data_IF_969214615814
#
_entry.id   IF_969214615814
#
_cell.length_a   1.000
_cell.length_b   1.000
_cell.length_c   1.000
_cell.angle_alpha   90.00
_cell.angle_beta   90.00
_cell.angle_gamma   90.00
#
_symmetry.space_group_name_H-M   'P 1'
#
loop_
_entity.id
_entity.type
_entity.pdbx_description
1 polymer ?
#
# COMPACT_ATOMS: atom_id res chain seq x y z
N UNK A 1 27.82 -7.42 -1.09
CA UNK A 1 27.09 -6.14 -2.14
C UNK A 1 26.71 -5.24 -1.49
N UNK A 2 27.33 -3.84 -2.32
CA UNK A 2 26.65 -2.70 -0.85
C UNK A 2 25.09 -2.19 -1.64
N UNK A 3 24.58 -1.85 -0.73
CA UNK A 3 23.31 -1.13 -0.94
C UNK A 3 23.03 -0.09 -1.87
N UNK A 4 24.12 0.80 -1.74
CA UNK A 4 24.75 2.05 -1.63
C UNK A 4 24.61 2.14 -3.41
N UNK A 5 23.81 3.21 -4.24
CA UNK A 5 24.00 3.26 -5.65
C UNK A 5 23.52 1.68 -6.60
N UNK A 6 22.48 1.28 -5.44
CA UNK A 6 21.87 -0.24 -6.74
C UNK A 6 20.88 0.53 -7.03
N UNK A 7 19.88 -0.76 -7.59
CA UNK A 7 18.26 -0.51 -8.47
C UNK A 7 17.65 -0.73 -7.47
N UNK A 8 18.12 -1.54 -6.17
CA UNK A 8 17.56 -2.17 -4.88
C UNK A 8 17.41 -0.71 -3.28
N UNK A 9 18.31 -0.26 -3.83
CA UNK A 9 18.12 1.25 -3.14
C UNK A 9 17.17 1.89 -3.52
N UNK A 10 16.88 2.16 -4.81
CA UNK A 10 15.95 3.55 -5.30
C UNK A 10 14.75 2.16 -4.90
N UNK A 11 14.67 1.12 -5.25
CA UNK A 11 13.52 0.28 -5.56
C UNK A 11 12.52 0.81 -3.54
N UNK A 12 13.67 0.63 -2.56
CA UNK A 12 13.14 0.34 -1.02
C UNK A 12 12.63 1.71 -1.11
N UNK A 13 13.45 2.59 -2.05
CA UNK A 13 13.07 4.44 -1.59
C UNK A 13 11.57 4.47 -2.03
N UNK A 14 11.55 3.89 -3.47
CA UNK A 14 10.36 3.99 -4.43
C UNK A 14 9.02 3.67 -3.40
N UNK A 15 8.96 2.12 -2.94
CA UNK A 15 8.02 1.41 -1.86
C UNK A 15 8.06 2.84 -1.13
N UNK A 16 9.03 2.78 -0.14
CA UNK A 16 9.07 3.97 1.16
C UNK A 16 8.27 5.36 0.69
N UNK A 17 8.03 5.42 -0.46
CA UNK A 17 7.63 6.89 -0.57
C UNK A 17 6.19 6.61 -1.05
N UNK A 18 5.94 5.59 -1.69
CA UNK A 18 4.60 4.54 -1.97
C UNK A 18 3.62 4.78 -1.18
N UNK A 19 4.24 3.95 -0.02
CA UNK A 19 3.77 3.49 1.14
C UNK A 19 3.66 4.19 2.28
N UNK A 20 4.08 5.64 2.21
CA UNK A 20 4.24 6.78 3.42
C UNK A 20 2.45 7.79 2.62
N UNK A 21 2.90 7.83 1.31
CA UNK A 21 1.71 8.12 0.17
C UNK A 21 0.03 7.66 0.62
N UNK A 22 0.25 6.26 0.45
CA UNK A 22 -0.92 5.37 0.95
C UNK A 22 -1.55 5.13 2.01
N UNK A 23 -0.58 5.27 3.28
CA UNK A 23 -1.11 5.59 4.91
C UNK A 23 -1.62 7.16 4.63
N UNK A 24 -1.30 8.23 4.09
CA UNK A 24 -1.89 9.18 4.44
C UNK A 24 -2.87 8.97 3.45
N UNK A 25 -3.37 8.72 1.76
CA UNK A 25 -4.63 8.13 1.52
C UNK A 25 -5.42 7.47 3.11
N UNK A 26 -5.17 6.52 2.98
CA UNK A 26 -6.17 5.71 4.11
C UNK A 26 -6.36 6.46 4.72
N UNK A 27 -5.98 6.90 5.40
CA UNK A 27 -6.41 8.44 6.83
C UNK A 27 -7.28 9.36 6.32
N UNK A 28 -7.20 9.86 4.95
CA UNK A 28 -8.37 10.78 4.88
C UNK A 28 -9.37 9.67 3.90
N UNK A 29 -9.08 8.60 3.50
CA UNK A 29 -10.91 7.96 3.29
C UNK A 29 -11.31 7.39 4.43
N UNK A 30 -10.54 7.18 5.69
CA UNK A 30 -11.52 6.85 6.56
C UNK A 30 -12.03 7.96 6.98
N UNK A 31 -11.63 9.36 7.39
CA UNK A 31 -12.40 10.56 7.32
C UNK A 31 -13.44 10.22 6.93
N UNK A 32 -13.60 10.09 5.26
CA UNK A 32 -14.70 10.15 4.46
C UNK A 32 -15.65 9.21 4.77
N UNK A 33 -15.39 7.88 5.30
CA UNK A 33 -16.29 7.19 5.40
C UNK A 33 -16.94 7.26 6.70
N UNK A 34 -16.04 7.88 7.64
CA UNK A 34 -16.62 8.51 9.10
C UNK A 34 -17.82 9.37 8.45
N UNK A 35 -17.69 10.09 7.54
CA UNK A 35 -18.28 11.51 7.50
C UNK A 35 -19.83 10.72 6.55
N UNK A 36 -19.89 9.95 5.77
CA UNK A 36 -20.87 8.89 5.61
C UNK A 36 -21.83 7.83 6.18
N UNK A 37 -21.10 7.45 7.63
CA UNK A 37 -21.74 7.05 8.37
C UNK A 37 -21.24 5.51 8.20
N UNK A 38 -20.08 5.41 7.53
CA UNK A 38 -19.27 3.78 7.51
C UNK A 38 -18.31 3.52 8.38
N UNK A 39 -18.94 3.86 9.78
CA UNK A 39 -17.94 3.46 11.01
C UNK A 39 -16.40 1.96 10.79
N UNK A 40 -17.08 0.89 10.49
CA UNK A 40 -16.58 -0.55 9.93
C UNK A 40 -15.70 0.34 9.24
N UNK A 41 -15.70 0.60 7.81
CA UNK A 41 -15.03 1.03 6.90
C UNK A 41 -14.23 1.54 7.18
N UNK A 42 -13.98 2.75 7.86
CA UNK A 42 -13.71 3.89 8.80
C UNK A 42 -12.14 3.17 8.93
N UNK A 43 -12.75 2.26 10.70
CA UNK A 43 -11.65 1.63 10.98
C UNK A 43 -11.18 0.74 10.18
N UNK A 44 -11.48 0.13 9.32
CA UNK A 44 -10.26 -0.78 8.42
C UNK A 44 -9.38 0.03 7.71
N UNK A 45 -9.73 1.38 6.82
CA UNK A 45 -8.66 2.12 6.56
C UNK A 45 -7.76 2.45 7.46
N UNK A 46 -8.09 2.73 8.36
CA UNK A 46 -7.53 3.33 9.79
C UNK A 46 -6.44 2.27 10.37
N UNK A 47 -6.89 1.07 10.12
CA UNK A 47 -5.85 -0.47 10.08
C UNK A 47 -4.85 -0.39 9.32
N UNK A 48 -5.57 -0.28 7.88
CA UNK A 48 -4.70 -0.58 6.56
C UNK A 48 -3.67 0.60 7.08
N UNK A 49 -3.87 1.51 6.97
CA UNK A 49 -3.05 2.81 6.82
C UNK A 49 -1.72 2.66 8.12
N UNK A 50 -2.08 2.45 9.34
CA UNK A 50 -1.20 1.52 10.30
C UNK A 50 -0.47 0.24 10.16
N UNK A 51 -0.69 -0.18 8.57
CA UNK A 51 -0.31 -1.60 8.40
C UNK A 51 1.23 -0.91 7.50
N UNK A 52 0.61 0.21 6.76
CA UNK A 52 1.03 0.38 5.36
C UNK A 52 2.62 1.32 6.17
N UNK A 53 2.26 2.22 7.39
CA UNK A 53 3.04 2.84 8.43
C UNK A 53 4.12 1.71 8.48
N UNK A 54 3.86 0.40 8.91
CA UNK A 54 4.79 -1.01 9.19
C UNK A 54 5.57 -0.76 8.17
N UNK A 55 5.02 -1.20 7.10
CA UNK A 55 5.56 -1.97 5.95
C UNK A 55 6.54 -0.26 5.50
N UNK A 56 6.31 0.75 5.33
CA UNK A 56 7.22 1.83 5.19
C UNK A 56 8.11 1.83 5.96
N UNK A 57 8.20 1.79 7.49
CA UNK A 57 9.03 1.62 8.65
C UNK A 57 10.01 0.10 8.43
N UNK A 58 9.54 -0.56 7.74
CA UNK A 58 10.74 -2.07 7.96
C UNK A 58 11.49 -1.25 6.55
N UNK A 59 10.54 -1.03 5.37
CA UNK A 59 11.68 -0.37 4.26
C UNK A 59 12.65 0.57 4.51
N UNK A 60 12.10 1.20 5.39
CA UNK A 60 13.22 2.59 5.78
C UNK A 60 14.55 2.46 6.99
N UNK A 61 13.82 1.19 7.85
CA UNK A 61 15.15 0.93 8.47
C UNK A 61 16.40 -0.04 7.28
N UNK A 62 16.00 -0.02 5.86
CA UNK A 62 17.12 -1.04 5.05
C UNK A 62 18.21 -0.01 4.50
N UNK A 63 17.66 1.55 4.66
CA UNK A 63 18.23 2.91 4.00
C UNK A 63 20.12 2.88 4.40
N UNK A 64 20.66 3.20 4.01
CA UNK A 64 21.78 3.25 5.04
C UNK A 64 22.18 5.00 5.34
N UNK A 65 21.03 5.77 4.53
CA UNK A 65 21.53 7.08 4.85
C UNK A 65 22.13 7.89 3.56
N UNK A 66 21.53 9.14 3.65
CA UNK A 66 22.12 10.22 2.33
C UNK A 66 20.59 10.33 1.50
N UNK A 67 21.40 11.13 0.39
CA UNK A 67 19.79 11.63 -0.33
C UNK A 67 19.91 10.57 -1.79
N UNK A 68 18.93 10.02 -2.16
CA UNK A 68 19.01 9.10 -2.84
C UNK A 68 17.34 9.87 -4.21
N UNK A 69 17.77 10.60 -5.28
CA UNK A 69 16.63 10.52 -6.20
C UNK A 69 16.01 9.38 -6.83
N UNK A 70 14.72 9.45 -6.53
CA UNK A 70 13.71 8.66 -7.69
C UNK A 70 12.97 9.07 -8.26
N UNK A 71 12.76 8.76 -9.31
CA UNK A 71 11.39 9.05 -10.15
C UNK A 71 10.37 7.94 -10.64
N UNK A 72 9.09 8.33 -9.62
CA UNK A 72 7.89 7.34 -9.46
C UNK A 72 6.73 7.78 -10.18
N UNK A 73 5.63 7.36 -10.70
CA UNK A 73 4.27 8.10 -10.58
C UNK A 73 3.60 7.76 -9.39
N UNK A 74 2.92 8.86 -8.87
CA UNK A 74 1.89 8.45 -7.65
C UNK A 74 0.36 8.90 -8.08
N UNK A 75 -0.44 8.45 -7.44
CA UNK A 75 -2.25 8.73 -7.29
C UNK A 75 -1.97 10.72 -6.69
N UNK A 76 -2.76 11.67 -7.95
CA UNK A 76 -2.42 13.00 -7.99
C UNK A 76 -4.21 13.17 -7.40
N UNK A 77 -4.14 12.86 -5.96
CA UNK A 77 -5.34 12.38 -5.51
C UNK A 77 -6.36 11.81 -6.02
N UNK A 78 -7.79 11.44 -6.49
CA UNK A 78 -8.58 12.71 -5.20
C UNK A 78 -9.53 11.97 -4.09
N UNK A 79 -9.88 12.58 -3.31
CA UNK A 79 -10.95 11.81 -2.01
C UNK A 79 -12.38 12.43 -2.75
N UNK A 80 -12.91 10.50 -3.12
CA UNK A 80 -14.38 10.74 -3.88
C UNK A 80 -15.13 10.15 -2.96
N UNK A 81 -16.53 9.64 -3.10
CA UNK A 81 -17.21 8.30 -1.94
C UNK A 81 -16.57 7.63 -1.73
N UNK A 82 -16.98 6.96 -0.35
CA UNK A 82 -16.45 5.78 0.08
C UNK A 82 -16.07 4.52 -0.93
N UNK A 83 -17.09 4.41 -1.67
CA UNK A 83 -17.26 2.86 -2.76
C UNK A 83 -16.07 3.32 -3.41
N UNK A 84 -15.89 5.10 -4.23
CA UNK A 84 -15.22 5.47 -4.82
C UNK A 84 -13.37 5.25 -4.48
N UNK A 85 -13.24 5.34 -3.28
CA UNK A 85 -11.87 5.61 -2.58
C UNK A 85 -11.36 3.66 -2.02
N UNK A 86 -12.69 3.00 -2.02
CA UNK A 86 -11.84 1.72 -1.59
C UNK A 86 -11.83 1.10 -2.85
N UNK A 87 -12.29 1.61 -3.99
CA UNK A 87 -12.03 0.96 -5.70
C UNK A 87 -10.54 1.68 -5.92
N UNK A 88 -10.54 2.70 -5.60
CA UNK A 88 -8.96 3.47 -5.63
C UNK A 88 -7.59 2.69 -4.70
N UNK A 89 -8.11 2.58 -3.54
CA UNK A 89 -7.01 1.73 -2.42
C UNK A 89 -7.22 0.35 -3.42
N UNK A 90 -8.24 -0.38 -3.19
CA UNK A 90 -7.86 -1.61 -4.24
C UNK A 90 -6.95 -1.69 -5.82
N UNK A 91 -7.49 -0.55 -6.42
CA UNK A 91 -6.65 -0.37 -7.34
C UNK A 91 -5.09 -0.42 -7.14
N UNK A 92 -4.88 0.47 -5.90
CA UNK A 92 -3.45 0.80 -5.63
C UNK A 92 -2.70 -0.58 -4.65
N UNK A 93 -3.16 -1.31 -4.30
CA UNK A 93 -2.80 -2.96 -3.57
C UNK A 93 -2.62 -3.65 -4.83
N UNK A 94 -3.66 -3.36 -5.97
CA UNK A 94 -3.45 -4.82 -6.76
C UNK A 94 -2.34 -4.44 -7.50
N UNK A 95 -1.79 -3.48 -7.67
CA UNK A 95 -0.69 -2.36 -8.28
C UNK A 95 0.68 -3.23 -7.35
N UNK A 96 0.95 -3.11 -6.13
CA UNK A 96 1.84 -3.15 -5.28
C UNK A 96 2.22 -4.70 -5.24
N UNK A 97 0.71 -5.44 -5.23
CA UNK A 97 1.44 -7.26 -4.87
C UNK A 97 1.11 -7.85 -6.23
N UNK A 98 0.59 -7.71 -7.76
CA UNK A 98 0.57 -7.99 -8.74
C UNK A 98 2.11 -7.49 -9.40
N UNK A 99 2.81 -6.59 -10.04
CA UNK A 99 3.42 -5.88 -10.54
C UNK A 99 4.95 -5.23 -9.56
N UNK A 100 4.49 -4.25 -9.08
CA UNK A 100 5.69 -3.35 -8.00
C UNK A 100 6.73 -4.17 -7.20
N UNK A 101 5.81 -4.91 -6.18
CA UNK A 101 6.80 -5.75 -5.60
C UNK A 101 7.81 -7.06 -5.97
N UNK A 102 6.54 -7.30 -6.63
CA UNK A 102 7.48 -9.03 -7.62
C UNK A 102 8.23 -8.66 -8.38
N UNK A 103 8.41 -7.40 -8.78
CA UNK A 103 9.50 -6.67 -9.54
C UNK A 103 10.58 -6.07 -8.77
N UNK A 104 10.57 -5.33 -7.63
CA UNK A 104 11.58 -5.05 -6.70
C UNK A 104 11.99 -6.20 -6.33
N UNK A 105 11.41 -7.65 -5.94
CA UNK A 105 11.77 -8.58 -5.53
C UNK A 105 12.93 -9.21 -6.09
N UNK A 106 12.49 -9.46 -7.45
CA UNK A 106 13.27 -9.80 -8.64
C UNK A 106 14.67 -9.15 -8.59
N UNK A 107 14.64 -8.04 -8.88
CA UNK A 107 15.66 -7.08 -8.93
C UNK A 107 16.62 -7.28 -7.47
N UNK A 108 15.74 -7.58 -6.55
CA UNK A 108 17.06 -7.70 -5.33
C UNK A 108 17.32 -8.88 -5.77
N UNK A 109 16.85 -10.49 -5.73
CA UNK A 109 18.03 -11.35 -6.19
C UNK A 109 18.93 -11.08 -7.14
N UNK A 110 18.63 -10.81 -8.19
CA UNK A 110 19.63 -9.99 -9.32
C UNK A 110 20.57 -9.54 -8.50
N UNK A 111 20.41 -8.34 -7.63
CA UNK A 111 21.58 -7.87 -7.52
C UNK A 111 22.29 -8.50 -5.84
N UNK A 112 21.49 -9.56 -5.37
CA UNK A 112 21.96 -10.86 -4.27
C UNK A 112 21.12 -10.23 -2.96
N UNK A 113 20.61 -9.11 -3.04
CA UNK A 113 19.72 -9.05 -1.94
C UNK A 113 18.83 -9.84 -1.72
N UNK A 114 19.06 -10.97 -0.75
CA UNK A 114 17.99 -12.12 -0.99
C UNK A 114 17.07 -11.99 0.20
N UNK A 115 17.50 -11.32 1.69
CA UNK A 115 16.92 -11.03 2.53
C UNK A 115 15.47 -9.84 2.14
N UNK A 116 15.95 -8.95 1.08
CA UNK A 116 15.37 -7.79 1.10
C UNK A 116 14.28 -8.20 0.30
N UNK A 117 15.14 -9.27 -0.79
CA UNK A 117 13.59 -9.96 -1.97
C UNK A 117 12.35 -10.50 -1.09
N UNK A 118 12.80 -11.18 -0.20
CA UNK A 118 11.99 -11.76 0.83
C UNK A 118 11.15 -10.99 1.48
N UNK A 119 11.65 -9.63 1.94
CA UNK A 119 10.32 -8.62 2.82
C UNK A 119 9.85 -7.68 1.75
N UNK A 120 10.58 -7.57 0.28
CA UNK A 120 9.10 -7.15 -0.83
C UNK A 120 8.39 -8.20 -1.10
N UNK A 121 8.36 -9.25 -1.13
CA UNK A 121 7.50 -10.85 -1.34
C UNK A 121 6.50 -10.99 -0.14
N UNK A 122 7.22 -10.74 1.37
CA UNK A 122 5.99 -10.72 2.57
C UNK A 122 5.23 -9.29 2.68
N UNK A 123 5.58 -8.17 1.86
CA UNK A 123 4.66 -7.50 1.80
C UNK A 123 3.97 -7.67 1.15
N UNK A 124 4.04 -7.93 -0.46
CA UNK A 124 3.13 -8.30 -1.51
C UNK A 124 1.85 -9.23 -0.79
N UNK A 125 2.19 -10.27 0.18
CA UNK A 125 1.00 -11.09 0.80
C UNK A 125 0.99 -9.77 1.72
N UNK A 126 0.79 -9.49 2.36
CA UNK A 126 -0.33 -8.17 3.05
C UNK A 126 -1.35 -7.27 2.20
N UNK A 127 -0.74 -7.22 0.94
CA UNK A 127 -1.30 -5.65 0.20
C UNK A 127 -2.54 -6.56 -0.27
N UNK A 128 -2.10 -7.91 -0.72
CA UNK A 128 -3.06 -8.64 -1.89
C UNK A 128 -4.25 -9.20 -0.68
N UNK A 129 -3.75 -9.10 0.79
CA UNK A 129 -5.42 -9.12 1.49
C UNK A 129 -6.07 -7.83 1.77
N UNK A 130 -5.52 -6.66 1.51
CA UNK A 130 -5.90 -5.56 1.79
C UNK A 130 -6.65 -5.02 0.93
N UNK A 131 -6.36 -5.89 -0.64
CA UNK A 131 -7.23 -5.49 -1.87
C UNK A 131 -8.40 -6.49 -1.37
N UNK A 132 -8.15 -7.69 -0.98
CA UNK A 132 -9.27 -8.65 -1.09
C UNK A 132 -9.96 -8.16 -0.27
N UNK A 133 -9.85 -7.08 0.82
CA UNK A 133 -10.60 -6.70 1.93
C UNK A 133 -11.53 -5.19 1.50
N UNK A 134 -10.65 -4.75 0.86
CA UNK A 134 -11.57 -3.04 -0.06
C UNK A 134 -12.33 -3.53 -1.11
N UNK A 135 -12.04 -5.09 -1.95
CA UNK A 135 -13.38 -5.25 -2.63
C UNK A 135 -14.32 -6.02 -2.24
N UNK A 136 -14.28 -6.47 -1.05
CA UNK A 136 -15.49 -6.90 -0.29
C UNK A 136 -16.68 -6.00 0.51
N UNK A 137 -15.69 -5.00 1.03
CA UNK A 137 -16.36 -4.04 1.35
C UNK A 137 -17.27 -2.70 0.22
N UNK A 138 -16.73 -2.52 -0.48
CA UNK A 138 -17.15 -2.05 -1.78
C UNK A 138 -18.01 -2.63 -1.93
N UNK A 139 -18.07 -4.27 -2.83
CA UNK A 139 -19.23 -4.94 -3.13
C UNK A 139 -20.21 -4.63 -1.83
N UNK A 140 -20.23 -4.70 -0.55
CA UNK A 140 -21.06 -4.37 0.66
C UNK A 140 -21.85 -3.54 -0.14
N UNK A 141 -20.87 -1.85 -0.30
CA UNK A 141 -21.77 -0.80 -0.77
C UNK A 141 -22.36 -0.79 -1.71
N UNK A 142 -22.21 -1.53 -2.48
CA UNK A 142 -23.10 -1.22 -4.09
C UNK A 142 -24.18 -2.19 -3.98
N UNK A 143 -23.96 -3.15 -3.06
CA UNK A 143 -25.38 -4.21 -2.96
C UNK A 143 -26.29 -3.01 -1.70
N UNK A 144 -25.82 -2.49 -0.78
CA UNK A 144 -26.87 -2.20 0.24
C UNK A 144 -27.10 -3.11 1.20
N UNK A 145 -25.87 -3.56 1.29
CA UNK A 145 -25.55 -4.49 2.35
C UNK A 145 -24.53 -4.65 3.85
N UNK A 146 -24.21 -3.31 3.83
CA UNK A 146 -23.37 -2.57 5.02
C UNK A 146 -24.19 -2.89 6.23
N UNK A 147 -25.48 -3.11 6.18
CA UNK A 147 -26.29 -2.78 7.68
C UNK A 147 -27.32 -3.90 7.33
N UNK A 148 -26.96 -4.88 6.25
CA UNK A 148 -28.03 -5.64 6.38
C UNK A 148 -27.26 -7.65 6.31
N UNK A 149 -28.22 -8.22 7.32
CA UNK A 149 -27.73 -9.73 7.22
C UNK A 149 -27.99 -10.44 5.98
N UNK A 150 -28.83 -9.72 5.31
CA UNK A 150 -29.45 -10.85 3.49
C UNK A 150 -29.39 -9.64 2.58
#
# INVERSE_FOLDING_TARGET
MQLKGSKTERNILTAFAGESQARNRYTYFASKARDEGYMQIAQIFEETANQEKEHAKRLFKLLEGGDVSIQAAFPAGVIGSTAENLRAAAGGEHYEWSQMYPEFAQIAEEEGFTNIAAIFRAIAIAEKQHEKRYLALKENIEKGRVFRRE
#
